data_IF_996065580354
#
_entry.id   IF_996065580354
#
_cell.length_a   1.000
_cell.length_b   1.000
_cell.length_c   1.000
_cell.angle_alpha   90.00
_cell.angle_beta   90.00
_cell.angle_gamma   90.00
#
_symmetry.space_group_name_H-M   'P 1'
#
loop_
_entity.id
_entity.type
_entity.pdbx_description
1 polymer ?
#
# COMPACT_ATOMS: atom_id res chain seq x y z
N UNK A 1 -5.47 -20.62 -1.87
CA UNK A 1 -4.91 -21.42 -2.76
C UNK A 1 -5.81 -22.72 -2.46
N UNK A 2 -6.25 -23.37 -3.61
CA UNK A 2 -7.42 -24.57 -3.34
C UNK A 2 -5.90 -26.09 -3.33
N UNK A 3 -6.66 -27.23 -2.42
CA UNK A 3 -5.89 -28.21 -2.49
C UNK A 3 -6.50 -29.38 -2.27
N UNK A 4 -6.82 -30.30 -3.05
CA UNK A 4 -7.36 -31.85 -3.31
C UNK A 4 -7.19 -32.48 -1.55
N UNK A 5 -8.22 -32.64 -1.64
CA UNK A 5 -8.70 -33.45 -0.25
C UNK A 5 -7.74 -34.63 0.05
N UNK A 6 -7.54 -35.61 -0.85
CA UNK A 6 -6.15 -36.32 -0.67
C UNK A 6 -5.02 -36.00 -0.51
N UNK A 7 -4.34 -35.01 -0.58
CA UNK A 7 -3.23 -34.34 -0.35
C UNK A 7 -3.36 -33.95 0.81
N UNK A 8 -4.43 -33.15 1.12
CA UNK A 8 -5.25 -32.57 2.66
C UNK A 8 -4.97 -33.65 3.94
N UNK A 9 -5.61 -34.58 3.45
CA UNK A 9 -5.24 -35.49 4.45
C UNK A 9 -4.40 -36.90 4.74
N UNK A 10 -3.42 -36.96 3.52
CA UNK A 10 -2.31 -37.44 3.72
C UNK A 10 -1.05 -37.33 4.92
N UNK A 11 -1.12 -38.28 5.42
CA UNK A 11 -0.07 -38.04 6.71
C UNK A 11 1.11 -38.31 5.74
N UNK A 12 2.28 -37.09 6.42
CA UNK A 12 3.76 -37.18 6.42
C UNK A 12 4.55 -36.85 7.71
N UNK A 13 5.66 -36.74 7.77
CA UNK A 13 6.57 -36.49 8.64
C UNK A 13 7.32 -35.16 8.25
N UNK A 14 6.44 -34.04 8.44
CA UNK A 14 7.09 -32.62 7.81
C UNK A 14 7.39 -31.95 8.75
N UNK A 15 8.34 -31.60 9.41
CA UNK A 15 8.63 -30.05 10.61
C UNK A 15 8.94 -29.24 9.97
N UNK A 16 7.64 -28.59 10.18
CA UNK A 16 6.89 -26.72 9.36
C UNK A 16 8.39 -25.71 9.76
N UNK A 17 9.09 -25.50 8.70
CA UNK A 17 10.24 -24.51 8.71
C UNK A 17 9.58 -23.48 8.26
N UNK A 18 9.42 -22.49 9.40
CA UNK A 18 8.94 -20.70 9.17
C UNK A 18 10.14 -20.40 9.01
N UNK A 19 10.16 -19.71 7.61
CA UNK A 19 11.31 -18.50 7.36
C UNK A 19 10.57 -17.62 7.38
N UNK A 20 10.51 -15.95 7.35
CA UNK A 20 10.65 -14.96 6.92
C UNK A 20 11.30 -14.49 5.87
N UNK A 21 10.54 -14.29 4.39
CA UNK A 21 11.43 -14.09 3.24
C UNK A 21 11.70 -12.24 3.83
N UNK A 22 12.69 -11.79 3.70
CA UNK A 22 13.13 -10.64 3.54
C UNK A 22 12.26 -9.83 2.77
N UNK A 23 11.58 -8.43 2.94
CA UNK A 23 11.19 -7.90 2.27
C UNK A 23 11.70 -6.53 1.77
N UNK A 24 13.02 -6.72 0.75
CA UNK A 24 14.21 -5.67 0.72
C UNK A 24 13.61 -5.05 -0.77
N UNK A 25 12.46 -4.31 -0.27
CA UNK A 25 12.34 -3.02 -1.20
C UNK A 25 12.84 -2.26 -0.77
N UNK A 26 14.09 -1.42 -1.22
CA UNK A 26 14.67 -0.35 -1.83
C UNK A 26 13.45 1.23 -1.66
N UNK A 27 13.51 1.97 -0.77
CA UNK A 27 12.66 3.54 -1.01
C UNK A 27 13.55 4.19 -2.29
N UNK A 28 12.64 4.48 -3.29
CA UNK A 28 13.08 5.00 -4.63
C UNK A 28 13.02 6.53 -4.50
N UNK A 29 14.44 7.29 -3.73
CA UNK A 29 14.46 8.28 -3.90
C UNK A 29 14.05 9.30 -4.90
N UNK A 30 15.09 9.03 -5.85
CA UNK A 30 14.75 9.53 -6.94
C UNK A 30 13.62 9.79 -7.29
N UNK A 31 12.65 9.18 -7.68
CA UNK A 31 11.52 8.63 -8.11
C UNK A 31 10.10 9.82 -7.56
N UNK A 32 10.55 10.03 -5.72
CA UNK A 32 9.75 10.47 -4.83
C UNK A 32 10.31 11.67 -4.61
N UNK A 33 11.59 12.40 -5.15
CA UNK A 33 11.97 14.08 -5.79
C UNK A 33 11.22 14.17 -6.87
N UNK A 34 11.27 13.75 -7.84
CA UNK A 34 11.09 14.19 -9.23
C UNK A 34 9.68 14.10 -8.74
N UNK A 35 8.98 13.27 -7.80
CA UNK A 35 7.60 13.19 -8.04
C UNK A 35 7.48 15.16 -7.32
N UNK A 36 7.76 15.21 -5.92
CA UNK A 36 8.12 16.54 -5.49
C UNK A 36 8.02 17.54 -5.94
N UNK A 37 8.77 17.68 -6.91
CA UNK A 37 9.12 18.90 -7.92
C UNK A 37 8.09 18.91 -8.89
N UNK A 38 7.37 17.82 -9.40
CA UNK A 38 6.02 17.99 -10.17
C UNK A 38 4.98 18.61 -9.62
N UNK A 39 4.35 18.27 -8.26
CA UNK A 39 4.01 18.69 -7.57
C UNK A 39 4.60 20.04 -6.99
N UNK A 40 4.97 20.87 -6.95
CA UNK A 40 5.50 21.68 -6.69
C UNK A 40 5.34 22.63 -8.27
N UNK A 41 5.17 22.56 -8.94
CA UNK A 41 4.98 23.12 -10.07
C UNK A 41 3.57 23.38 -10.55
N UNK A 42 2.82 21.99 -10.16
CA UNK A 42 1.51 22.12 -10.54
C UNK A 42 0.72 23.25 -9.96
N UNK A 43 -0.68 24.04 -10.84
CA UNK A 43 -1.65 24.54 -10.25
C UNK A 43 -2.35 24.41 -9.58
N UNK A 44 -3.18 23.05 -10.02
CA UNK A 44 -3.96 22.88 -9.51
C UNK A 44 -4.45 20.60 -9.48
N UNK A 45 -3.04 20.62 -8.56
CA UNK A 45 -2.85 19.07 -8.17
C UNK A 45 -4.28 18.49 -7.81
N UNK A 46 -4.40 17.17 -7.90
CA UNK A 46 -5.61 16.47 -7.50
C UNK A 46 -5.08 15.16 -7.31
N UNK A 47 -5.31 14.59 -5.53
CA UNK A 47 -4.57 13.28 -5.25
C UNK A 47 -5.61 12.26 -5.23
N UNK A 48 -5.47 11.63 -6.26
CA UNK A 48 -6.15 10.12 -6.32
C UNK A 48 -5.60 9.38 -4.86
N UNK A 49 -6.33 8.63 -3.87
CA UNK A 49 -6.09 7.74 -3.15
C UNK A 49 -6.91 6.43 -3.20
N UNK A 50 -6.13 5.35 -3.56
CA UNK A 50 -6.72 3.84 -3.20
C UNK A 50 -6.32 3.50 -2.24
N UNK A 51 -7.13 2.29 -1.83
CA UNK A 51 -7.19 1.33 -0.67
C UNK A 51 -5.90 0.74 -0.29
N UNK A 52 -5.16 0.79 -0.92
CA UNK A 52 -3.45 0.62 -0.26
C UNK A 52 -3.28 1.43 1.08
N UNK A 53 -3.87 2.43 0.99
CA UNK A 53 -3.37 3.33 2.05
C UNK A 53 -4.01 2.86 3.30
N UNK A 54 -5.37 2.69 3.49
CA UNK A 54 -5.74 1.89 4.54
C UNK A 54 -5.15 0.14 4.88
N UNK A 55 -5.05 -0.61 3.74
CA UNK A 55 -4.10 -1.64 4.07
C UNK A 55 -3.08 -1.74 4.72
N UNK A 56 -2.16 -0.48 4.28
CA UNK A 56 -0.64 0.12 4.58
C UNK A 56 -0.93 0.83 6.02
N UNK A 57 -1.62 0.89 6.89
CA UNK A 57 -2.11 1.56 7.94
C UNK A 57 -1.59 3.18 7.53
N UNK A 58 -1.50 4.04 6.62
CA UNK A 58 -0.56 5.32 6.28
C UNK A 58 -1.89 6.06 6.29
N UNK A 59 -2.75 6.18 6.48
CA UNK A 59 -4.04 7.36 7.13
C UNK A 59 -3.44 8.12 7.17
N UNK A 60 -3.10 8.38 8.86
CA UNK A 60 -2.47 9.33 9.37
C UNK A 60 -1.88 9.79 8.51
N UNK A 61 -0.64 9.65 7.74
CA UNK A 61 0.55 9.92 7.59
C UNK A 61 0.18 10.77 6.19
N UNK A 62 -1.01 9.93 5.35
CA UNK A 62 -1.20 11.28 4.31
C UNK A 62 -2.40 12.14 4.83
N UNK A 63 -2.82 12.03 6.24
CA UNK A 63 -3.43 13.48 6.28
C UNK A 63 -2.38 14.46 6.19
N UNK A 64 -1.51 14.16 6.90
CA UNK A 64 -0.44 14.90 7.28
C UNK A 64 0.58 15.22 6.13
N UNK A 65 0.47 14.79 5.04
CA UNK A 65 0.95 15.27 3.50
C UNK A 65 0.07 16.45 2.90
N UNK A 66 -0.89 15.73 3.21
CA UNK A 66 -2.23 17.09 2.16
C UNK A 66 -2.12 18.15 3.31
N UNK A 67 -1.95 17.97 4.35
CA UNK A 67 -1.94 18.90 5.01
C UNK A 67 -0.38 20.37 4.93
N UNK A 68 0.58 19.25 5.05
CA UNK A 68 1.77 20.44 4.59
C UNK A 68 1.19 20.94 3.12
N UNK A 69 1.31 20.04 2.09
CA UNK A 69 0.90 20.46 0.72
C UNK A 69 -0.20 21.36 0.05
N UNK A 70 -0.91 21.73 1.07
CA UNK A 70 -2.38 22.63 0.85
C UNK A 70 -2.99 23.03 -0.48
N UNK A 71 -2.73 22.69 -1.05
CA UNK A 71 -2.77 23.14 -2.75
C UNK A 71 -3.62 22.20 -3.43
N UNK A 72 -3.51 21.13 -3.34
CA UNK A 72 -4.39 19.60 -3.53
C UNK A 72 -5.50 19.30 -3.20
N UNK A 73 -6.58 19.54 -4.04
CA UNK A 73 -8.13 18.68 -4.04
C UNK A 73 -7.58 17.36 -3.77
N UNK A 74 -8.32 16.51 -3.15
CA UNK A 74 -7.98 14.79 -3.05
C UNK A 74 -9.46 14.81 -2.98
N UNK A 75 -9.34 13.07 -3.68
CA UNK A 75 -10.41 12.11 -4.12
C UNK A 75 -10.10 10.99 -2.65
N UNK A 76 -10.62 11.02 -1.77
CA UNK A 76 -10.74 9.20 -0.93
C UNK A 76 -11.58 8.59 -1.40
N UNK A 77 -11.78 7.45 -1.93
CA UNK A 77 -12.42 6.30 -2.14
C UNK A 77 -12.38 5.95 -0.81
N UNK A 78 -13.16 5.82 -0.29
CA UNK A 78 -14.19 4.87 0.82
C UNK A 78 -15.32 4.21 0.57
N UNK A 79 -14.27 2.83 0.38
CA UNK A 79 -15.24 1.10 0.21
C UNK A 79 -15.22 1.27 1.48
N UNK A 80 -16.41 1.79 2.04
CA UNK A 80 -17.27 1.09 2.93
C UNK A 80 -17.41 -0.17 2.71
N UNK A 81 -17.44 -1.01 3.68
CA UNK A 81 -17.43 -2.54 3.09
C UNK A 81 -18.92 -3.25 3.23
N UNK A 82 -19.52 -2.65 1.92
CA UNK A 82 -20.61 -3.21 1.61
C UNK A 82 -20.07 -3.45 -0.14
N UNK A 83 -20.49 -4.75 -0.34
CA UNK A 83 -20.68 -6.05 0.43
C UNK A 83 -19.78 -7.32 0.39
#
# INVERSE_FOLDING_TARGET
>A
MDIPKDIQLASGALEPYFTTVTNEAMFPQAAVEKARTMLSQAQKPILYVGGGVGMAQAVPALREFIAVTQNAGYLYAERTGRC
#
